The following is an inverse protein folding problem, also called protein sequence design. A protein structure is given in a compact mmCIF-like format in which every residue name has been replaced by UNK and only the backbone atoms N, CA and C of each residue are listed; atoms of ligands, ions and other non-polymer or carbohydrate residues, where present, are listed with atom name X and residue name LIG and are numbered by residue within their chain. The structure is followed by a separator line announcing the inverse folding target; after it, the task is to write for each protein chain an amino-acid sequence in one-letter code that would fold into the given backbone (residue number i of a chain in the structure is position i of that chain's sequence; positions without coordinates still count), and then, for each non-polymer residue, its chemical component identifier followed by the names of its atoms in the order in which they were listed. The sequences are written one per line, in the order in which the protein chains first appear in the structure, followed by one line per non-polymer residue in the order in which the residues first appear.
data_IF_667475731902
#
_entry.id   IF_667475731902
#
_cell.length_a   1.000
_cell.length_b   1.000
_cell.length_c   1.000
_cell.angle_alpha   90.00
_cell.angle_beta   90.00
_cell.angle_gamma   90.00
#
_symmetry.space_group_name_H-M   'P 1'
#
loop_
_entity.id
_entity.type
_entity.pdbx_description
1 polymer ?
#
# COMPACT_ATOMS: atom_id res chain seq x y z
N UNK A 1 2.65 16.93 3.40
CA UNK A 1 2.23 16.78 2.05
C UNK A 1 0.72 17.73 2.25
N UNK A 2 0.45 18.32 0.80
CA UNK A 2 -0.69 18.85 0.44
C UNK A 2 -1.47 18.19 0.89
N UNK A 3 -3.03 18.46 1.47
CA UNK A 3 -4.34 17.65 1.52
C UNK A 3 -5.32 18.50 0.74
N UNK A 4 -5.51 19.15 -0.68
CA UNK A 4 -5.73 19.83 -1.27
C UNK A 4 -7.19 18.80 -1.69
N UNK A 5 -8.26 19.65 -2.53
CA UNK A 5 -8.93 18.76 -3.16
C UNK A 5 -8.27 17.87 -4.09
N UNK A 6 -8.89 16.94 -4.70
CA UNK A 6 -8.00 16.38 -6.51
C UNK A 6 -7.14 15.71 -5.80
N UNK A 7 -6.14 16.39 -4.92
CA UNK A 7 -4.89 15.45 -4.20
C UNK A 7 -4.96 14.07 -4.29
N UNK A 8 -4.23 13.02 -4.85
CA UNK A 8 -3.91 11.68 -4.61
C UNK A 8 -3.08 11.31 -3.84
N UNK A 9 -3.53 10.16 -2.83
CA UNK A 9 -3.12 9.80 -1.77
C UNK A 9 -2.75 8.33 -1.41
N UNK A 10 -2.16 7.83 -0.57
CA UNK A 10 -2.33 6.96 0.17
C UNK A 10 -2.70 6.55 1.12
N UNK A 11 -3.75 5.80 1.51
CA UNK A 11 -3.79 5.02 2.83
C UNK A 11 -3.41 4.15 3.26
N UNK A 12 -2.56 4.41 3.82
CA UNK A 12 -1.55 2.91 4.45
C UNK A 12 -2.57 1.40 4.80
N UNK A 13 -1.96 0.63 4.01
CA UNK A 13 -2.75 -0.49 4.29
C UNK A 13 -4.69 -0.53 3.87
N UNK A 14 -4.98 0.33 3.42
CA UNK A 14 -6.34 0.39 2.67
C UNK A 14 -6.44 1.10 1.80
N UNK A 15 -5.13 1.07 0.36
CA UNK A 15 -4.99 1.96 -0.78
C UNK A 15 -4.89 2.91 -0.80
N UNK A 16 -5.39 3.17 -2.34
CA UNK A 16 -5.01 4.61 -3.32
C UNK A 16 -6.01 5.52 -3.12
N UNK A 17 -6.68 6.45 -2.97
CA UNK A 17 -7.58 7.13 -3.10
C UNK A 17 -7.44 8.92 -3.65
N UNK A 18 -8.24 9.99 -3.30
CA UNK A 18 -8.03 10.84 -3.53
C UNK A 18 -8.89 12.14 -2.72
N UNK A 19 -8.44 12.80 -2.27
CA UNK A 19 -9.33 13.72 -1.30
C UNK A 19 -10.29 14.51 -2.37
N UNK A 20 -11.18 14.17 -1.67
CA UNK A 20 -12.96 14.35 -2.65
C UNK A 20 -13.42 15.95 -1.90
N UNK A 21 -13.32 16.01 -0.29
CA UNK A 21 -14.05 16.95 0.26
C UNK A 21 -12.84 17.84 1.59
N UNK A 22 -12.84 18.81 1.98
CA UNK A 22 -12.37 19.52 2.78
C UNK A 22 -13.68 20.47 3.79
N UNK A 23 -13.94 19.99 4.74
CA UNK A 23 -15.02 20.23 5.49
C UNK A 23 -14.49 21.10 7.00
N UNK A 24 -15.39 21.69 7.48
CA UNK A 24 -15.16 21.75 9.54
C UNK A 24 -16.36 21.27 9.85
N UNK A 25 -16.05 20.48 11.04
CA UNK A 25 -17.14 19.58 11.98
C UNK A 25 -16.97 20.16 13.03
N UNK A 26 -17.84 19.89 13.87
CA UNK A 26 -17.75 19.90 15.31
C UNK A 26 -17.90 18.09 15.80
N UNK A 27 -17.07 18.06 16.71
CA UNK A 27 -16.39 16.42 17.05
C UNK A 27 -16.30 16.63 18.72
N UNK A 28 -17.21 16.49 19.36
CA UNK A 28 -16.58 16.22 20.54
C UNK A 28 -16.80 17.58 21.36
N UNK A 29 -17.49 18.27 21.27
CA UNK A 29 -17.46 20.07 20.92
C UNK A 29 -16.79 20.68 20.51
N UNK A 30 -15.77 20.37 19.90
CA UNK A 30 -14.87 21.51 18.91
C UNK A 30 -15.05 21.13 17.79
N UNK A 31 -14.56 22.38 16.90
CA UNK A 31 -14.76 22.29 15.86
C UNK A 31 -13.55 21.92 15.07
N UNK A 32 -13.68 20.92 14.28
CA UNK A 32 -12.31 19.92 13.64
C UNK A 32 -12.41 20.25 12.08
N UNK A 33 -11.57 20.51 11.78
CA UNK A 33 -11.39 20.31 9.81
C UNK A 33 -11.30 18.88 9.40
N UNK A 34 -12.00 18.27 9.14
CA UNK A 34 -12.25 16.78 8.30
C UNK A 34 -11.67 16.78 7.07
N UNK A 35 -10.99 15.80 6.46
CA UNK A 35 -10.85 15.62 5.24
C UNK A 35 -11.33 13.89 4.64
N UNK A 36 -12.46 14.09 3.57
CA UNK A 36 -13.10 13.15 2.76
C UNK A 36 -12.12 12.62 1.94
N UNK A 37 -12.06 11.12 1.97
CA UNK A 37 -11.79 10.72 1.08
C UNK A 37 -12.18 9.49 0.32
N UNK A 38 -11.78 9.81 -0.98
CA UNK A 38 -12.57 8.47 -1.58
C UNK A 38 -11.17 7.84 -2.47
N UNK A 39 -11.56 6.30 -2.08
CA UNK A 39 -10.41 5.57 -1.81
C UNK A 39 -11.25 4.56 -2.94
N UNK A 40 -9.82 3.79 -3.84
CA UNK A 40 -10.34 3.35 -5.60
C UNK A 40 -10.95 1.66 -5.44
N UNK A 41 -11.22 1.29 -4.19
CA UNK A 41 -11.92 0.54 -3.40
C UNK A 41 -13.58 0.65 -3.66
N UNK A 42 -13.68 1.90 -3.88
CA UNK A 42 -15.15 2.33 -3.77
C UNK A 42 -15.73 2.75 -2.40
N UNK A 43 -14.88 2.63 -1.44
CA UNK A 43 -15.11 3.12 -0.32
C UNK A 43 -15.31 4.59 0.21
N UNK A 44 -15.49 5.32 0.72
CA UNK A 44 -15.05 6.74 1.04
C UNK A 44 -14.99 6.73 2.63
N UNK A 45 -13.78 8.05 2.93
CA UNK A 45 -13.05 8.00 4.41
C UNK A 45 -13.50 9.07 4.76
N UNK A 46 -14.01 9.29 6.25
CA UNK A 46 -13.73 10.44 6.96
C UNK A 46 -13.35 10.39 7.85
N UNK A 47 -11.55 11.68 7.89
CA UNK A 47 -10.61 11.76 9.03
C UNK A 47 -10.38 13.24 9.33
N UNK A 48 -10.57 13.35 11.02
CA UNK A 48 -10.00 14.82 11.09
C UNK A 48 -8.64 15.12 10.60
N UNK A 49 -8.48 16.14 10.14
CA UNK A 49 -7.01 16.67 9.37
C UNK A 49 -5.57 15.99 9.77
N UNK A 50 -5.79 16.30 11.54
CA UNK A 50 -4.98 16.35 12.03
C UNK A 50 -4.28 14.87 11.67
N UNK A 51 -5.56 13.93 12.01
CA UNK A 51 -4.98 12.50 11.50
C UNK A 51 -4.77 11.97 10.20
N UNK A 52 -5.78 12.46 9.56
CA UNK A 52 -4.65 12.68 7.64
C UNK A 52 -3.22 12.88 7.56
N UNK A 53 -2.62 13.89 8.13
CA UNK A 53 -1.30 13.93 7.87
C UNK A 53 -0.69 13.29 8.36
N UNK A 54 -0.93 11.74 9.60
CA UNK A 54 -0.51 10.76 9.81
C UNK A 54 -0.53 10.08 9.68
N UNK A 55 -1.91 9.23 8.71
CA UNK A 55 -1.99 8.06 8.23
C UNK A 55 -1.76 8.02 6.74
N UNK A 56 -1.84 9.66 5.80
CA UNK A 56 -2.29 9.55 4.50
C UNK A 56 -0.63 9.63 4.50
N UNK A 57 0.03 9.64 3.10
CA UNK A 57 1.21 9.73 2.20
C UNK A 57 0.81 9.97 0.78
N UNK A 58 1.97 10.39 0.59
CA UNK A 58 2.13 10.79 -1.55
C UNK A 58 2.48 9.10 -1.64
N UNK A 59 1.84 9.40 -3.02
CA UNK A 59 1.97 8.37 -4.14
C UNK A 59 3.47 7.88 -4.14
N UNK A 60 3.82 6.68 -4.54
CA UNK A 60 5.42 6.51 -4.73
C UNK A 60 5.72 7.58 -5.96
N UNK A 61 7.08 7.60 -6.17
CA UNK A 61 7.74 8.78 -7.35
C UNK A 61 8.03 7.58 -8.10
N UNK A 62 8.67 7.79 -9.49
CA UNK A 62 9.44 6.74 -10.08
C UNK A 62 10.83 6.20 -8.99
N UNK A 63 11.42 7.40 -8.82
CA UNK A 63 12.48 6.42 -8.36
C UNK A 63 12.16 5.90 -6.79
N UNK A 64 10.93 5.83 -6.46
CA UNK A 64 10.84 4.67 -5.33
C UNK A 64 10.39 3.40 -5.96
N UNK A 65 9.28 3.62 -7.76
CA UNK A 65 9.60 2.40 -8.13
C UNK A 65 10.51 1.59 -8.75
N UNK A 66 11.75 2.39 -9.10
CA UNK A 66 13.00 2.27 -9.51
C UNK A 66 13.57 0.90 -7.99
N UNK A 67 13.57 1.49 -6.90
CA UNK A 67 13.87 0.67 -5.93
C UNK A 67 12.84 -0.56 -5.50
N UNK A 68 11.34 -0.16 -5.71
CA UNK A 68 10.59 -1.60 -5.89
C UNK A 68 10.94 -2.43 -6.56
N UNK A 69 11.41 -2.16 -8.24
CA UNK A 69 11.71 -2.92 -9.21
C UNK A 69 13.19 -3.80 -8.79
N UNK A 70 14.16 -3.02 -8.10
CA UNK A 70 15.18 -4.17 -7.36
C UNK A 70 14.78 -4.93 -6.44
N UNK A 71 13.91 -4.63 -5.58
CA UNK A 71 13.75 -5.17 -4.41
C UNK A 71 13.06 -6.83 -5.04
N UNK A 72 11.99 -6.31 -5.64
CA UNK A 72 11.32 -7.46 -6.37
C UNK A 72 12.04 -8.69 -7.20
N UNK A 73 13.17 -8.07 -7.64
CA UNK A 73 14.29 -8.81 -8.52
C UNK A 73 15.38 -9.47 -7.55
N UNK A 74 15.25 -8.83 -5.88
CA UNK A 74 16.59 -9.70 -5.06
C UNK A 74 15.89 -10.95 -5.10
N UNK A 75 16.99 -11.81 -4.21
CA UNK A 75 16.58 -13.17 -4.09
C UNK A 75 15.87 -12.75 -2.69
N UNK A 76 14.83 -13.83 -2.14
CA UNK A 76 14.38 -14.31 -1.02
C UNK A 76 14.72 -13.98 0.62
N UNK A 77 14.32 -13.04 1.13
CA UNK A 77 15.27 -13.25 2.64
C UNK A 77 15.06 -14.62 2.84
N UNK A 78 16.28 -15.23 3.73
CA UNK A 78 15.80 -16.40 4.66
C UNK A 78 14.53 -16.34 5.71
N UNK A 79 13.96 -17.40 5.27
CA UNK A 79 12.48 -16.95 6.32
C UNK A 79 12.94 -17.37 7.54
N UNK A 80 12.31 -16.77 8.70
CA UNK A 80 12.04 -17.26 10.30
C UNK A 80 11.74 -18.30 10.06
N UNK A 81 12.09 -19.19 10.79
CA UNK A 81 11.47 -20.89 10.90
C UNK A 81 10.40 -20.91 11.83
N UNK A 82 10.13 -19.41 12.32
CA UNK A 82 8.73 -19.56 13.21
C UNK A 82 7.75 -18.85 12.45
N UNK A 83 6.96 -19.75 11.88
CA UNK A 83 5.58 -19.47 11.13
C UNK A 83 4.72 -18.13 12.46
N UNK A 84 4.74 -17.53 13.20
CA UNK A 84 4.01 -16.80 13.64
C UNK A 84 5.06 -15.51 13.78
N UNK A 85 6.68 -15.70 14.09
CA UNK A 85 6.94 -14.48 13.61
C UNK A 85 7.22 -13.75 12.01
N UNK A 86 7.13 -14.76 10.67
CA UNK A 86 6.76 -14.51 9.41
C UNK A 86 5.41 -14.03 9.08
N UNK A 87 4.63 -14.33 9.84
CA UNK A 87 2.83 -13.50 9.68
C UNK A 87 3.19 -12.28 10.49
N UNK A 88 3.53 -11.93 11.59
CA UNK A 88 3.93 -10.77 12.28
C UNK A 88 4.78 -10.16 11.15
N UNK A 89 5.77 -10.58 10.88
CA UNK A 89 6.35 -9.60 9.84
C UNK A 89 5.72 -8.94 8.84
N UNK A 90 4.90 -9.91 8.23
CA UNK A 90 4.21 -9.29 6.65
C UNK A 90 3.28 -8.69 6.95
N UNK A 91 2.37 -8.75 8.60
CA UNK A 91 1.23 -7.66 8.60
C UNK A 91 1.96 -6.61 9.24
N UNK A 92 2.81 -6.25 9.79
CA UNK A 92 3.81 -4.88 10.01
C UNK A 92 3.83 -4.27 8.77
N UNK A 93 4.27 -4.84 7.85
CA UNK A 93 4.98 -4.51 6.84
C UNK A 93 3.72 -4.51 5.69
N UNK A 94 2.30 -4.73 5.88
CA UNK A 94 1.48 -4.33 5.26
C UNK A 94 1.03 -2.93 5.79
N UNK A 95 0.53 -2.70 6.84
CA UNK A 95 0.30 -1.82 7.86
C UNK A 95 1.08 -0.49 7.60
N UNK A 96 2.27 -0.49 7.61
CA UNK A 96 2.82 0.17 7.24
C UNK A 96 2.99 0.72 5.66
N UNK A 97 2.53 -0.40 4.75
CA UNK A 97 2.09 0.22 3.35
C UNK A 97 3.56 0.94 2.33
N UNK A 98 4.43 1.06 2.85
CA UNK A 98 5.45 1.85 2.29
C UNK A 98 5.47 0.68 0.65
N UNK A 99 6.07 1.43 -0.19
CA UNK A 99 6.19 0.61 -1.39
C UNK A 99 6.85 -0.28 -1.31
N UNK A 100 8.28 -0.06 -0.63
CA UNK A 100 9.29 -0.99 -0.25
C UNK A 100 8.96 -2.17 0.69
N UNK A 101 7.63 -2.28 1.52
CA UNK A 101 7.54 -3.08 2.28
C UNK A 101 6.53 -4.14 2.11
N UNK A 102 5.53 -3.70 0.76
CA UNK A 102 4.77 -4.08 0.12
C UNK A 102 6.02 -5.39 -1.01
N UNK A 103 6.86 -4.48 -1.40
CA UNK A 103 7.54 -5.38 -2.55
C UNK A 103 8.16 -6.50 -1.53
N UNK A 104 8.70 -6.67 -0.75
CA UNK A 104 9.61 -7.30 0.36
C UNK A 104 8.29 -8.77 0.88
N UNK A 105 7.16 -8.33 1.36
CA UNK A 105 6.31 -9.40 1.30
C UNK A 105 6.16 -9.91 0.05
N UNK A 106 5.93 -9.49 -1.14
CA UNK A 106 5.85 -9.61 -1.98
C UNK A 106 6.87 -10.79 -2.86
N UNK A 107 8.18 -10.17 -2.70
CA UNK A 107 9.05 -11.16 -2.79
C UNK A 107 9.49 -12.40 -1.53
N UNK A 108 9.00 -12.04 -0.49
CA UNK A 108 9.19 -13.03 0.43
C UNK A 108 8.87 -14.32 0.42
N UNK A 109 7.15 -13.81 0.48
CA UNK A 109 5.83 -14.58 1.03
C UNK A 109 5.71 -14.96 -0.81
N UNK A 110 5.95 -14.68 -1.80
CA UNK A 110 5.59 -15.63 -3.37
C UNK A 110 6.48 -16.55 -3.48
N UNK A 111 7.96 -16.59 -2.96
CA UNK A 111 9.15 -17.68 -3.10
C UNK A 111 8.90 -18.77 -2.62
N UNK A 112 8.18 -18.64 -1.68
CA UNK A 112 7.46 -19.74 -0.84
C UNK A 112 6.49 -21.29 -1.55
N UNK A 113 6.87 -22.50 -1.79
CA UNK A 113 6.58 -23.13 -2.46
C UNK A 113 5.23 -23.85 -1.64
N UNK A 114 5.18 -24.16 -0.64
CA UNK A 114 3.64 -23.84 -0.07
C UNK A 114 3.74 -23.29 1.29
N UNK A 115 2.64 -22.02 0.54
CA UNK A 115 2.34 -20.84 1.36
C UNK A 115 1.39 -21.43 2.56
N UNK A 116 1.19 -20.74 3.37
CA UNK A 116 -0.07 -21.09 4.49
C UNK A 116 -0.93 -20.47 3.77
N UNK A 117 -2.87 -20.62 3.89
CA UNK A 117 -3.70 -20.13 3.67
C UNK A 117 -3.62 -18.88 3.94
N UNK A 118 -3.20 -18.12 5.34
CA UNK A 118 -2.83 -17.05 5.42
C UNK A 118 -1.70 -16.38 4.99
N UNK A 119 -0.55 -16.77 4.66
CA UNK A 119 0.94 -16.03 3.86
C UNK A 119 -0.18 -15.77 2.46
N UNK A 120 -0.72 -16.94 1.98
CA UNK A 120 -1.42 -16.59 0.91
C UNK A 120 -2.12 -15.25 0.89
N UNK A 121 -2.92 -15.00 1.47
CA UNK A 121 -3.84 -13.84 1.63
C UNK A 121 -2.92 -13.00 1.80
N UNK A 122 -1.86 -12.56 2.66
CA UNK A 122 -0.98 -11.35 3.03
C UNK A 122 -0.41 -11.23 1.79
N UNK A 123 0.08 -12.26 0.98
CA UNK A 123 0.50 -12.33 -0.61
C UNK A 123 -0.18 -11.32 -1.53
N UNK A 124 -1.08 -11.85 -1.77
CA UNK A 124 -2.04 -11.28 -2.30
C UNK A 124 -2.71 -9.57 -2.17
N UNK A 125 -3.15 -10.02 -0.96
CA UNK A 125 -3.23 -8.10 -0.74
C UNK A 125 -2.15 -7.28 -0.75
N UNK A 126 -0.76 -7.76 -0.31
CA UNK A 126 0.64 -6.97 -0.49
C UNK A 126 0.65 -6.64 -2.16
N UNK A 127 0.11 -7.78 -3.13
CA UNK A 127 0.26 -7.44 -4.74
C UNK A 127 -1.10 -6.17 -5.01
N UNK A 128 -1.79 -6.71 -4.23
CA UNK A 128 -3.30 -5.67 -4.54
C UNK A 128 -3.07 -4.38 -4.50
N UNK A 129 -2.52 -4.13 -3.24
CA UNK A 129 -2.04 -2.28 -2.73
C UNK A 129 -0.93 -2.10 -3.71
N UNK A 130 0.08 -2.80 -3.61
CA UNK A 130 1.16 -2.26 -4.84
C UNK A 130 0.92 -2.04 -6.03
N UNK A 131 -0.09 -2.92 -6.22
CA UNK A 131 -0.64 -2.77 -7.92
C UNK A 131 -1.13 -1.21 -8.15
N UNK A 132 -2.16 -1.56 -7.70
CA UNK A 132 -3.09 0.04 -7.28
C UNK A 132 -2.10 1.13 -7.27
N UNK A 133 -1.25 1.08 -6.57
CA UNK A 133 -0.19 2.30 -6.22
C UNK A 133 0.53 2.51 -7.69
N UNK A 134 1.22 1.43 -7.93
CA UNK A 134 1.51 1.37 -9.39
C UNK A 134 0.65 2.04 -10.97
N UNK A 135 -0.17 1.66 -10.74
CA UNK A 135 -1.44 2.06 -11.28
C UNK A 135 -1.72 3.52 -11.51
N UNK A 136 -1.68 4.24 -10.43
CA UNK A 136 -2.15 5.28 -10.10
C UNK A 136 -1.06 6.12 -10.62
N UNK A 137 0.18 5.80 -10.47
CA UNK A 137 1.64 6.39 -10.78
C UNK A 137 1.48 6.55 -12.50
N UNK A 138 1.68 5.43 -12.87
CA UNK A 138 1.86 5.18 -14.21
C UNK A 138 0.72 5.09 -14.85
N UNK A 139 -0.50 5.49 -14.57
CA UNK A 139 -1.67 5.50 -15.34
C UNK A 139 -1.58 4.36 -16.26
N UNK A 140 -1.83 3.03 -15.51
CA UNK A 140 -1.79 1.83 -16.27
C UNK A 140 -2.96 1.53 -15.61
N UNK A 141 -3.95 0.48 -16.01
CA UNK A 141 -5.16 -0.60 -15.29
C UNK A 141 -4.33 -1.02 -14.11
N UNK A 142 -4.63 -1.55 -12.94
CA UNK A 142 -4.58 -2.75 -12.00
C UNK A 142 -4.07 -3.62 -12.70
N UNK A 143 -4.94 -4.78 -13.73
CA UNK A 143 -3.99 -5.72 -13.96
C UNK A 143 -2.88 -5.34 -14.87
N UNK A 144 -2.11 -4.59 -15.49
CA UNK A 144 -1.29 -4.44 -16.15
C UNK A 144 0.13 -4.04 -15.47
N UNK A 145 -0.32 -3.29 -14.10
CA UNK A 145 0.29 -3.25 -12.79
C UNK A 145 1.16 -4.22 -12.01
N UNK A 146 0.17 -5.17 -12.20
CA UNK A 146 0.16 -6.51 -11.37
C UNK A 146 1.08 -7.33 -12.62
N UNK A 147 0.89 -7.55 -13.13
CA UNK A 147 1.81 -8.13 -14.92
C UNK A 147 3.47 -7.47 -14.32
N UNK A 148 3.56 -6.08 -14.37
CA UNK A 148 4.43 -5.42 -13.90
C UNK A 148 5.45 -6.14 -12.94
N UNK A 149 4.80 -6.47 -11.85
CA UNK A 149 4.86 -6.96 -10.74
C UNK A 149 5.57 -8.29 -10.84
N UNK A 150 4.83 -9.09 -11.57
CA UNK A 150 4.85 -10.86 -11.55
C UNK A 150 6.13 -10.73 -12.45
N UNK A 151 6.48 -9.92 -13.43
CA UNK A 151 7.52 -9.52 -14.72
C UNK A 151 9.02 -9.32 -13.55
N UNK A 152 9.06 -8.57 -13.01
CA UNK A 152 9.98 -7.94 -12.00
C UNK A 152 10.30 -9.17 -11.10
N UNK A 153 9.52 -10.24 -10.92
CA UNK A 153 9.98 -11.03 -9.20
C UNK A 153 10.56 -12.10 -10.39
N UNK A 154 9.69 -12.54 -11.64
CA UNK A 154 10.99 -13.08 -12.50
C UNK A 154 11.80 -13.13 -12.86
N UNK A 155 12.42 -12.13 -13.01
CA UNK A 155 14.26 -11.34 -13.63
C UNK A 155 14.61 -11.46 -12.85
N UNK A 156 14.30 -12.47 -11.46
CA UNK A 156 16.06 -13.25 -10.47
C UNK A 156 16.67 -13.98 -11.17
#
# INVERSE_FOLDING_TARGET
MNLSVGTAVVYAGHGVGRIRERSKRVIAGAEQEVVLIDLSNGLSVSLPLERAQMLLRAPATESDLDKVGKTLRQDPSEPDKRWLARKQDAEAKLSAGTPLDLAEVIRDSGARSSPSSNERTLYLRARELLAEEIAQVRGLDVENAKTWIDDEVARV
#
